data_IF_677828633686
#
_entry.id   IF_677828633686
#
_cell.length_a   1.000
_cell.length_b   1.000
_cell.length_c   1.000
_cell.angle_alpha   90.00
_cell.angle_beta   90.00
_cell.angle_gamma   90.00
#
_symmetry.space_group_name_H-M   'P 1'
#
loop_
_entity.id
_entity.type
_entity.pdbx_description
1 polymer ?
#
# COMPACT_ATOMS: atom_id res chain seq x y z
N UNK A 1 21.10 3.01 -14.51
CA UNK A 1 21.32 1.78 -13.05
C UNK A 1 20.54 2.80 -12.51
N UNK A 2 20.70 4.19 -11.73
CA UNK A 2 20.24 4.91 -10.93
C UNK A 2 18.60 5.15 -11.47
N UNK A 3 19.00 5.75 -12.88
CA UNK A 3 17.43 5.91 -13.41
C UNK A 3 16.30 4.66 -13.14
N UNK A 4 16.59 3.40 -13.53
CA UNK A 4 15.96 2.30 -13.56
C UNK A 4 15.21 1.68 -12.11
N UNK A 5 16.80 1.72 -11.14
CA UNK A 5 15.96 1.86 -9.68
C UNK A 5 14.87 2.56 -9.42
N UNK A 6 14.98 3.87 -9.81
CA UNK A 6 14.56 5.14 -9.18
C UNK A 6 12.85 4.86 -9.99
N UNK A 7 12.80 4.33 -11.06
CA UNK A 7 11.73 4.13 -11.99
C UNK A 7 10.83 2.81 -11.71
N UNK A 8 11.25 1.99 -10.58
CA UNK A 8 11.25 0.70 -10.43
C UNK A 8 10.43 1.25 -9.13
N UNK A 9 11.45 1.64 -8.41
CA UNK A 9 10.55 2.39 -6.52
C UNK A 9 9.34 3.60 -6.86
N UNK A 10 9.37 4.37 -8.23
CA UNK A 10 8.40 5.23 -8.07
C UNK A 10 7.11 4.50 -8.65
N UNK A 11 7.44 3.61 -9.37
CA UNK A 11 6.30 2.85 -10.17
C UNK A 11 5.45 1.57 -9.26
N UNK A 12 6.28 1.51 -8.15
CA UNK A 12 5.05 0.49 -7.11
C UNK A 12 4.42 1.38 -6.30
N UNK A 13 4.80 2.44 -5.84
CA UNK A 13 4.27 3.15 -5.24
C UNK A 13 2.70 3.46 -5.65
N UNK A 14 2.34 3.89 -6.71
CA UNK A 14 1.38 4.31 -7.21
C UNK A 14 0.43 2.87 -7.62
N UNK A 15 1.01 1.86 -7.89
CA UNK A 15 0.52 0.28 -8.37
C UNK A 15 -0.11 0.10 -6.94
N UNK A 16 0.71 -0.14 -5.76
CA UNK A 16 0.01 -0.88 -4.78
C UNK A 16 -0.68 -0.05 -4.15
N UNK A 17 -0.68 1.19 -3.85
CA UNK A 17 -1.07 1.96 -2.88
C UNK A 17 -3.37 2.01 -3.07
N UNK A 18 -3.41 1.98 -4.09
CA UNK A 18 -4.66 2.13 -4.92
C UNK A 18 -5.13 1.06 -4.32
N UNK A 19 -4.61 -0.72 -4.66
CA UNK A 19 -5.44 -1.42 -4.08
C UNK A 19 -5.88 -1.68 -2.29
N UNK A 20 -5.10 -0.88 -1.76
CA UNK A 20 -5.18 -0.41 -0.40
C UNK A 20 -7.03 0.65 0.15
N UNK A 21 -6.85 1.52 -0.75
CA UNK A 21 -8.04 2.08 -0.27
C UNK A 21 -9.22 1.92 -1.48
N UNK A 22 -10.50 2.09 -0.49
CA UNK A 22 -11.70 2.27 -1.30
C UNK A 22 -11.60 3.11 -2.45
N UNK A 23 -12.15 2.91 -3.44
CA UNK A 23 -12.38 3.74 -4.62
C UNK A 23 -12.83 5.02 -4.96
N UNK A 24 -13.26 5.46 -3.80
CA UNK A 24 -14.27 7.02 -3.83
C UNK A 24 -13.07 7.62 -3.11
N UNK A 25 -11.67 6.99 -2.54
CA UNK A 25 -11.05 8.30 -1.56
C UNK A 25 -10.06 7.74 -1.88
N UNK A 26 -9.68 6.94 -2.41
CA UNK A 26 -8.13 6.39 -2.74
C UNK A 26 -7.01 7.83 -2.99
N UNK A 27 -7.74 8.69 -3.92
CA UNK A 27 -6.68 10.03 -4.44
C UNK A 27 -6.28 10.71 -3.21
N UNK A 28 -7.45 10.83 -2.34
CA UNK A 28 -7.49 12.19 -1.45
C UNK A 28 -6.86 11.36 -0.47
N UNK A 29 -7.01 10.22 0.27
CA UNK A 29 -6.16 9.72 1.22
C UNK A 29 -4.87 9.57 0.91
N UNK A 30 -4.47 9.24 -0.44
CA UNK A 30 -2.70 9.37 -0.40
C UNK A 30 -2.66 10.69 -0.37
N UNK A 31 -3.37 11.71 -1.13
CA UNK A 31 -3.08 12.81 -1.28
C UNK A 31 -2.66 13.20 0.10
N UNK A 32 -3.50 13.24 1.16
CA UNK A 32 -3.46 13.95 2.41
C UNK A 32 -2.17 13.22 3.07
N UNK A 33 -2.37 11.73 2.96
CA UNK A 33 -1.46 11.17 4.19
C UNK A 33 -0.12 11.71 3.29
N UNK A 34 0.74 11.52 2.28
CA UNK A 34 1.68 11.37 1.66
C UNK A 34 2.19 13.28 1.76
N UNK A 35 1.18 14.57 1.39
CA UNK A 35 1.46 15.71 1.90
C UNK A 35 1.98 15.83 3.54
N UNK A 36 1.18 15.54 4.28
CA UNK A 36 1.60 15.56 5.72
C UNK A 36 2.67 15.37 5.89
N UNK A 37 2.93 14.00 5.68
CA UNK A 37 4.28 13.16 5.78
C UNK A 37 5.73 13.95 5.40
N UNK A 38 5.60 14.21 4.25
CA UNK A 38 6.65 15.06 3.35
C UNK A 38 6.07 16.85 3.85
N UNK A 39 5.58 17.43 4.32
CA UNK A 39 5.80 18.47 4.77
C UNK A 39 6.26 18.47 6.84
N UNK A 40 6.42 17.24 7.23
CA UNK A 40 6.54 17.20 8.67
C UNK A 40 7.96 16.70 8.16
N UNK A 41 8.21 15.97 7.37
CA UNK A 41 9.66 15.36 7.05
C UNK A 41 10.42 16.18 6.14
N UNK A 42 10.24 16.83 5.63
CA UNK A 42 10.31 17.51 4.24
C UNK A 42 12.03 18.37 4.95
N UNK A 43 11.36 19.17 5.88
CA UNK A 43 12.30 19.93 6.75
C UNK A 43 13.01 19.53 8.15
N UNK A 44 12.34 18.89 8.77
CA UNK A 44 13.41 18.02 10.05
C UNK A 44 13.67 17.37 9.90
N UNK A 45 14.11 16.57 8.88
CA UNK A 45 15.21 15.54 8.88
C UNK A 45 15.85 16.40 8.43
N UNK A 46 16.52 16.88 7.39
CA UNK A 46 18.14 17.90 7.32
C UNK A 46 18.43 18.99 8.26
N UNK A 47 17.22 18.84 9.01
CA UNK A 47 17.88 19.77 10.44
C UNK A 47 18.52 18.78 11.31
N UNK A 48 17.88 17.69 11.90
CA UNK A 48 18.50 16.53 12.47
C UNK A 48 19.52 15.97 12.15
N UNK A 49 19.25 16.08 10.66
CA UNK A 49 20.49 15.40 10.20
C UNK A 49 21.88 16.53 10.35
N UNK A 50 21.77 17.78 10.23
CA UNK A 50 22.29 18.92 10.06
C UNK A 50 22.94 18.77 11.43
N UNK A 51 22.19 19.07 12.95
CA UNK A 51 22.67 18.79 13.79
C UNK A 51 23.49 17.68 14.49
N UNK A 52 23.05 16.77 13.73
CA UNK A 52 23.51 15.15 14.32
C UNK A 52 24.77 15.24 14.18
N UNK A 53 25.16 15.97 12.74
CA UNK A 53 26.84 16.10 12.01
C UNK A 53 27.60 16.77 12.88
N UNK A 54 26.74 18.31 13.48
CA UNK A 54 27.26 19.55 14.04
C UNK A 54 28.09 18.72 15.58
N UNK A 55 26.87 18.05 15.93
CA UNK A 55 27.09 17.30 17.93
C UNK A 55 28.30 15.99 17.45
N UNK A 56 28.39 15.50 16.72
CA UNK A 56 29.46 14.59 16.27
C UNK A 56 30.43 14.06 15.73
N UNK A 57 30.70 15.30 14.47
CA UNK A 57 31.20 15.73 13.70
C UNK A 57 31.90 14.86 12.62
N UNK A 58 30.98 13.94 12.54
CA UNK A 58 30.75 12.50 11.11
C UNK A 58 30.01 13.24 10.50
N UNK A 59 30.33 13.17 9.23
CA UNK A 59 29.39 13.30 7.81
C UNK A 59 28.91 12.46 7.69
N UNK A 60 28.96 11.30 8.06
CA UNK A 60 28.05 9.78 7.95
C UNK A 60 26.94 9.81 8.88
N UNK A 61 26.51 10.15 9.72
CA UNK A 61 25.05 10.31 10.45
C UNK A 61 24.07 10.47 10.07
N UNK A 62 23.94 11.38 9.11
CA UNK A 62 22.86 11.22 8.11
C UNK A 62 22.65 9.51 7.55
N UNK A 63 23.01 8.87 6.92
CA UNK A 63 23.45 7.35 6.47
C UNK A 63 22.93 6.73 8.01
N UNK A 64 23.64 7.08 9.01
CA UNK A 64 23.42 6.11 9.98
C UNK A 64 21.59 6.49 10.27
N UNK A 65 20.94 7.43 10.36
CA UNK A 65 19.71 7.98 10.57
C UNK A 65 18.87 7.04 9.38
N UNK A 66 19.55 7.66 8.22
CA UNK A 66 18.25 6.60 7.10
C UNK A 66 18.49 5.20 7.24
N UNK A 67 19.54 4.31 7.49
CA UNK A 67 19.19 2.84 7.76
C UNK A 67 18.06 2.88 9.05
N UNK A 68 18.42 3.27 9.89
CA UNK A 68 17.43 3.59 10.86
C UNK A 68 15.91 3.33 10.68
N UNK A 69 15.60 4.57 9.60
CA UNK A 69 14.56 5.06 8.91
C UNK A 69 14.00 3.62 8.00
N UNK A 70 15.12 2.66 7.63
CA UNK A 70 14.75 1.91 6.37
C UNK A 70 14.14 0.94 7.26
N UNK A 71 14.54 0.34 8.58
CA UNK A 71 14.35 -0.46 9.16
C UNK A 71 12.81 -0.50 9.62
N UNK A 72 12.22 1.24 9.70
CA UNK A 72 10.98 1.05 10.06
C UNK A 72 10.51 0.90 8.89
N UNK A 73 10.41 1.30 7.57
CA UNK A 73 10.25 1.16 6.52
C UNK A 73 9.70 -0.31 5.92
N UNK A 74 10.58 -1.20 6.32
CA UNK A 74 10.51 -2.45 6.26
C UNK A 74 9.87 -3.48 7.27
N UNK A 75 9.99 -2.44 8.20
CA UNK A 75 7.72 -3.13 9.50
C UNK A 75 6.84 -2.22 8.30
N UNK A 76 7.03 -1.61 8.23
CA UNK A 76 5.54 -0.91 7.34
C UNK A 76 5.30 -1.57 6.18
N UNK A 77 6.04 -2.15 5.64
CA UNK A 77 5.89 -2.92 4.05
C UNK A 77 5.74 -4.35 4.62
N UNK A 78 6.20 -4.74 5.97
CA UNK A 78 5.24 -5.94 6.03
C UNK A 78 4.28 -5.78 7.17
N UNK A 79 3.84 -5.01 7.71
CA UNK A 79 2.78 -4.40 8.40
C UNK A 79 1.72 -4.32 7.41
N UNK A 80 1.81 -4.31 5.90
CA UNK A 80 0.79 -4.18 4.87
C UNK A 80 0.14 -5.25 4.50
N UNK A 81 -1.06 -5.40 4.56
CA UNK A 81 -1.75 -6.93 4.11
C UNK A 81 -1.65 -7.21 2.59
N UNK A 82 -1.27 -8.32 2.30
CA UNK A 82 -1.34 -8.68 1.31
C UNK A 82 -2.44 -8.44 0.35
N UNK A 83 -2.95 -7.69 -0.83
CA UNK A 83 -4.29 -7.07 -1.39
C UNK A 83 -3.93 -8.34 -3.02
N UNK A 84 -3.02 -9.08 -3.18
CA UNK A 84 -2.84 -9.70 -4.81
C UNK A 84 -3.77 -10.72 -5.15
N UNK A 85 -4.92 -10.94 -4.26
CA UNK A 85 -6.08 -11.38 -4.87
C UNK A 85 -7.84 -11.87 -4.02
N UNK A 86 -7.57 -10.21 -4.11
CA UNK A 86 -9.22 -10.00 -3.42
C UNK A 86 -10.16 -8.53 -4.58
N UNK A 87 -10.94 -8.98 -5.18
CA UNK A 87 -11.34 -8.05 -6.13
C UNK A 87 -11.32 -6.52 -5.57
N UNK A 88 -11.06 -5.38 -5.84
CA UNK A 88 -11.19 -4.23 -5.15
C UNK A 88 -12.26 -3.68 -4.87
N UNK A 89 -12.42 -2.99 -3.65
CA UNK A 89 -13.72 -2.81 -2.63
C UNK A 89 -14.55 -1.77 -3.44
N UNK A 90 -15.69 -2.04 -4.33
CA UNK A 90 -16.07 -1.42 -5.17
C UNK A 90 -15.78 -1.14 -6.82
N UNK A 91 -15.09 -2.00 -7.06
CA UNK A 91 -14.74 -1.65 -8.29
C UNK A 91 -15.97 -2.91 -9.37
N UNK A 92 -16.48 -2.41 -10.29
CA UNK A 92 -16.74 -3.60 -11.03
C UNK A 92 -16.34 -4.50 -11.64
N UNK A 93 -16.25 -6.00 -11.87
CA UNK A 93 -15.50 -7.04 -12.67
C UNK A 93 -14.87 -5.87 -13.95
N UNK A 94 -13.87 -6.14 -14.37
CA UNK A 94 -12.94 -5.59 -14.83
C UNK A 94 -12.76 -6.70 -16.15
N UNK A 95 -13.48 -6.83 -16.77
CA UNK A 95 -14.01 -7.50 -18.22
C UNK A 95 -13.55 -6.93 -19.01
N UNK A 96 -13.22 -7.53 -20.41
CA UNK A 96 -13.27 -7.31 -21.48
C UNK A 96 -14.76 -6.71 -21.86
N UNK A 97 -15.86 -7.79 -21.95
CA UNK A 97 -16.71 -8.03 -22.26
C UNK A 97 -18.47 -8.19 -21.56
N UNK A 98 -19.44 -7.96 -21.50
CA UNK A 98 -20.47 -7.90 -21.05
C UNK A 98 -20.91 -9.34 -20.48
N UNK A 99 -20.40 -10.40 -21.63
CA UNK A 99 -20.65 -11.81 -21.16
C UNK A 99 -19.83 -12.16 -20.17
N UNK A 100 -18.84 -11.69 -19.98
CA UNK A 100 -17.51 -12.33 -19.18
C UNK A 100 -17.87 -11.77 -17.28
N UNK A 101 -18.70 -10.73 -17.50
CA UNK A 101 -18.57 -9.86 -16.33
C UNK A 101 -20.06 -10.54 -15.80
N UNK A 102 -21.03 -11.41 -16.69
CA UNK A 102 -22.01 -11.99 -16.13
C UNK A 102 -21.51 -13.66 -15.86
N UNK A 103 -20.37 -13.94 -16.06
CA UNK A 103 -19.97 -15.71 -16.15
C UNK A 103 -19.72 -15.19 -14.48
N UNK A 104 -18.57 -14.02 -14.46
CA UNK A 104 -17.69 -13.90 -12.76
C UNK A 104 -18.89 -13.48 -11.84
N UNK A 105 -20.19 -12.98 -12.33
CA UNK A 105 -21.40 -12.33 -11.09
C UNK A 105 -21.71 -13.65 -10.73
N UNK A 106 -22.04 -14.33 -11.54
CA UNK A 106 -23.07 -15.82 -11.83
C UNK A 106 -22.18 -16.62 -10.79
N UNK A 107 -20.25 -16.74 -10.92
CA UNK A 107 -19.39 -17.71 -9.95
C UNK A 107 -19.61 -17.10 -9.08
N UNK A 108 -19.36 -16.15 -8.60
CA UNK A 108 -19.18 -15.31 -6.98
C UNK A 108 -20.19 -15.83 -6.04
N UNK A 109 -21.55 -15.34 -6.82
CA UNK A 109 -23.20 -15.61 -6.31
C UNK A 109 -22.90 -17.14 -6.07
N UNK A 110 -22.78 -18.23 -6.60
CA UNK A 110 -22.64 -19.12 -6.57
C UNK A 110 -21.52 -20.05 -5.45
N UNK A 111 -20.34 -19.48 -5.30
CA UNK A 111 -19.65 -19.81 -4.45
C UNK A 111 -20.14 -19.21 -2.80
N UNK A 112 -20.69 -17.80 -2.97
CA UNK A 112 -20.95 -16.69 -1.50
C UNK A 112 -22.15 -17.66 -1.19
N UNK A 113 -23.42 -18.35 -2.01
CA UNK A 113 -24.19 -19.39 -1.26
C UNK A 113 -23.87 -20.10 -0.45
N UNK A 114 -22.77 -21.21 -1.52
CA UNK A 114 -22.16 -22.34 -0.80
C UNK A 114 -20.93 -22.16 0.40
N UNK A 115 -20.60 -20.90 0.19
CA UNK A 115 -20.31 -20.27 2.22
C UNK A 115 -21.22 -20.32 2.75
N UNK A 116 -22.09 -19.73 2.36
CA UNK A 116 -23.12 -19.34 3.43
C UNK A 116 -24.13 -20.76 4.01
N UNK A 117 -24.11 -21.29 2.71
CA UNK A 117 -24.40 -22.85 3.78
C UNK A 117 -23.21 -23.81 4.35
N UNK A 118 -22.24 -24.03 3.95
CA UNK A 118 -21.62 -24.67 4.84
C UNK A 118 -21.42 -23.90 6.17
N UNK A 119 -21.32 -22.54 6.52
CA UNK A 119 -21.56 -21.83 7.43
C UNK A 119 -23.00 -22.29 8.47
N UNK A 120 -23.71 -22.21 7.91
CA UNK A 120 -24.74 -22.65 8.39
C UNK A 120 -24.97 -24.11 9.00
N UNK A 121 -24.44 -25.00 8.15
CA UNK A 121 -23.99 -26.57 8.53
C UNK A 121 -23.02 -26.50 9.30
N UNK A 122 -21.98 -25.92 9.51
CA UNK A 122 -21.06 -25.71 10.87
C UNK A 122 -22.11 -25.30 11.93
N UNK A 123 -22.37 -24.14 11.84
CA UNK A 123 -23.34 -23.36 13.20
C UNK A 123 -24.55 -24.81 13.59
N UNK A 124 -24.73 -25.76 13.13
CA UNK A 124 -25.89 -26.71 13.55
C UNK A 124 -25.41 -28.16 14.05
N UNK A 125 -23.77 -28.01 13.49
CA UNK A 125 -23.27 -29.48 14.07
C UNK A 125 -22.17 -28.71 15.46
#
# INVERSE_FOLDING_TARGET
ILGALLSTFTGVMPSSLPALFPTKIRYGALAIGFNVSVSLFGGTTPLVAAWLVDRTGDAMMPAYYLMGASIIGIVSVLALRETSCKPLLGSGPCVATHAEAMSLIRGAKRAHAEKKRLALVRERA
#
